data_IF_069986947158
#
_entry.id   IF_069986947158
#
_cell.length_a   1.000
_cell.length_b   1.000
_cell.length_c   1.000
_cell.angle_alpha   90.00
_cell.angle_beta   90.00
_cell.angle_gamma   90.00
#
_symmetry.space_group_name_H-M   'P 1'
#
loop_
_entity.id
_entity.type
_entity.pdbx_description
1 polymer ?
#
# COMPACT_ATOMS: atom_id res chain seq x y z
N UNK A 1 5.03 -3.56 -10.92
CA UNK A 1 3.96 -2.29 -11.27
C UNK A 1 3.88 -2.41 -9.46
N UNK A 2 4.25 -1.56 -8.80
CA UNK A 2 4.14 -1.78 -7.07
C UNK A 2 2.92 -1.02 -6.57
N UNK A 3 2.07 -1.93 -5.86
CA UNK A 3 1.20 -1.35 -5.22
C UNK A 3 1.16 -0.66 -3.86
N UNK A 4 0.33 0.84 -3.62
CA UNK A 4 0.98 1.09 -2.31
C UNK A 4 -0.30 1.48 -1.49
N UNK A 5 -0.87 1.01 -0.23
CA UNK A 5 -2.07 1.97 0.16
C UNK A 5 -1.87 2.41 1.33
N UNK A 6 -2.48 3.67 1.28
CA UNK A 6 -2.06 4.64 2.75
C UNK A 6 -3.36 3.90 3.54
N UNK A 7 -3.24 4.06 4.55
CA UNK A 7 -4.24 3.52 5.11
C UNK A 7 -4.23 4.60 6.77
N UNK A 8 -5.44 5.58 7.01
CA UNK A 8 -5.15 6.45 8.14
C UNK A 8 -4.81 5.27 9.32
N UNK A 9 -4.17 5.93 10.33
CA UNK A 9 -3.70 5.30 11.52
C UNK A 9 -2.57 3.75 11.28
N UNK A 10 -2.64 3.23 10.24
CA UNK A 10 -1.49 2.10 9.82
C UNK A 10 -0.30 2.78 9.10
N UNK A 11 0.67 2.65 10.01
CA UNK A 11 1.97 3.14 9.32
C UNK A 11 2.70 1.82 8.55
N UNK A 12 2.82 1.85 7.14
CA UNK A 12 3.44 0.53 6.38
C UNK A 12 4.86 1.06 6.49
N UNK A 13 5.84 0.16 5.68
CA UNK A 13 6.89 -0.06 5.62
C UNK A 13 7.89 0.98 4.34
N UNK A 14 7.01 1.00 3.46
CA UNK A 14 7.56 1.71 2.26
C UNK A 14 8.06 2.93 2.49
N UNK A 15 9.40 2.62 1.84
CA UNK A 15 10.39 3.66 1.70
C UNK A 15 10.80 4.51 0.16
N UNK A 16 9.77 4.23 -0.59
CA UNK A 16 9.53 4.78 -1.92
C UNK A 16 9.23 6.42 -1.40
N UNK A 17 9.88 7.61 -2.37
CA UNK A 17 9.91 8.76 -2.25
C UNK A 17 8.69 9.47 -2.02
N UNK A 18 7.54 8.93 -2.89
CA UNK A 18 6.38 9.30 -2.48
C UNK A 18 5.58 8.53 -2.12
N UNK A 19 6.02 7.24 -1.08
CA UNK A 19 5.28 6.45 -0.65
C UNK A 19 5.47 6.00 0.71
N UNK A 20 6.23 7.08 1.41
CA UNK A 20 7.06 7.05 2.51
C UNK A 20 5.78 6.78 3.94
N UNK A 21 6.27 5.46 4.62
CA UNK A 21 5.30 5.16 5.53
C UNK A 21 3.41 4.52 4.96
N UNK A 22 3.62 3.98 4.14
CA UNK A 22 2.59 3.18 3.09
C UNK A 22 3.05 2.10 3.13
N UNK A 23 1.79 1.40 3.38
CA UNK A 23 1.88 -0.45 3.33
C UNK A 23 2.16 -1.30 1.70
N UNK A 24 3.49 -1.52 1.67
CA UNK A 24 3.75 -2.30 0.03
C UNK A 24 2.94 -3.23 0.30
N UNK A 25 2.14 -3.72 -0.94
CA UNK A 25 1.11 -4.44 -1.42
C UNK A 25 1.89 -6.04 -2.64
N UNK A 26 1.87 -6.63 -1.81
CA UNK A 26 2.34 -7.98 -2.79
C UNK A 26 1.54 -8.67 -3.79
N UNK A 27 0.31 -8.70 -3.46
CA UNK A 27 -0.76 -8.89 -4.18
C UNK A 27 -2.18 -8.52 -3.68
N UNK A 28 -2.96 -7.82 -4.49
CA UNK A 28 -4.12 -7.82 -4.19
C UNK A 28 -5.28 -7.94 -4.98
N UNK A 29 -6.45 -9.10 -4.29
CA UNK A 29 -8.00 -9.48 -5.09
C UNK A 29 -8.59 -8.80 -4.52
N UNK A 30 -9.79 -8.38 -5.73
CA UNK A 30 -10.97 -7.45 -5.35
C UNK A 30 -11.72 -8.47 -6.29
N UNK A 31 -13.12 -8.35 -5.90
CA UNK A 31 -14.04 -8.15 -6.55
C UNK A 31 -15.43 -7.76 -6.32
N UNK A 32 -16.37 -7.65 -7.31
CA UNK A 32 -17.18 -6.35 -6.75
C UNK A 32 -18.64 -7.58 -8.05
N UNK A 33 -18.79 -8.41 -6.79
CA UNK A 33 -20.14 -9.50 -7.39
C UNK A 33 -21.30 -9.16 -6.33
#
# INVERSE_FOLDING_TARGET
MAIYVNYDGIPGEATQQDHTKWIDVLSLSWGVG
#
